data_IF_609004671282
#
_entry.id   IF_609004671282
#
_cell.length_a   1.000
_cell.length_b   1.000
_cell.length_c   1.000
_cell.angle_alpha   90.00
_cell.angle_beta   90.00
_cell.angle_gamma   90.00
#
_symmetry.space_group_name_H-M   'P 1'
#
loop_
_entity.id
_entity.type
_entity.pdbx_description
1 polymer ?
#
# COMPACT_ATOMS: atom_id res chain seq x y z
N UNK A 1 -7.91 -2.86 -16.04
CA UNK A 1 -8.01 -2.72 -15.00
C UNK A 1 -7.34 -1.28 -14.99
N UNK A 2 -7.50 -0.68 -13.64
CA UNK A 2 -6.82 0.50 -13.46
C UNK A 2 -5.42 0.39 -12.79
N UNK A 3 -4.47 1.08 -12.62
CA UNK A 3 -3.45 0.95 -12.09
C UNK A 3 -3.38 2.40 -11.77
N UNK A 4 -2.42 2.31 -10.36
CA UNK A 4 -1.52 3.00 -10.10
C UNK A 4 -0.17 3.39 -11.02
N UNK A 5 0.07 3.98 -11.02
CA UNK A 5 1.41 4.46 -11.74
C UNK A 5 2.44 6.06 -10.99
N UNK A 6 3.83 5.12 -10.40
CA UNK A 6 4.74 5.84 -9.80
C UNK A 6 5.83 6.04 -10.77
N UNK A 7 5.63 7.33 -11.04
CA UNK A 7 7.54 7.61 -12.36
C UNK A 7 8.47 7.49 -10.93
N UNK A 8 9.68 7.08 -11.46
CA UNK A 8 10.79 6.90 -11.49
C UNK A 8 11.90 8.08 -11.15
N UNK A 9 11.08 9.25 -11.38
CA UNK A 9 11.67 10.61 -11.09
C UNK A 9 10.84 11.45 -10.02
N UNK A 10 11.82 11.84 -9.60
CA UNK A 10 11.22 13.51 -8.46
C UNK A 10 10.22 14.38 -8.68
N UNK A 11 10.31 14.54 -10.13
CA UNK A 11 9.43 15.53 -10.52
C UNK A 11 7.67 15.99 -10.44
N UNK A 12 7.54 14.63 -10.31
CA UNK A 12 5.32 15.01 -10.66
C UNK A 12 4.92 15.04 -9.23
N UNK A 13 5.28 13.61 -8.88
CA UNK A 13 4.17 13.32 -7.32
C UNK A 13 4.96 13.64 -6.27
N UNK A 14 4.16 13.77 -4.96
CA UNK A 14 4.26 13.44 -3.69
C UNK A 14 3.33 12.02 -3.31
N UNK A 15 4.28 11.04 -2.60
CA UNK A 15 3.28 9.96 -2.40
C UNK A 15 2.85 9.77 -0.80
N UNK A 16 1.79 9.64 -0.08
CA UNK A 16 1.40 9.88 1.28
C UNK A 16 1.07 7.68 1.66
N UNK A 17 1.28 7.72 2.61
CA UNK A 17 1.91 6.61 3.04
C UNK A 17 0.75 6.96 4.89
N UNK A 18 -0.61 6.09 4.89
CA UNK A 18 -1.04 5.78 5.62
C UNK A 18 -1.26 4.94 6.31
N UNK A 19 -0.63 4.24 7.32
CA UNK A 19 -0.40 3.61 7.99
C UNK A 19 -1.24 2.75 8.87
N UNK A 20 -1.88 1.67 9.18
CA UNK A 20 -3.15 1.58 10.02
C UNK A 20 -2.98 -0.19 10.60
N UNK A 21 -3.39 0.09 12.02
CA UNK A 21 -3.12 -1.56 12.79
C UNK A 21 -4.64 -2.11 13.03
N UNK A 22 -5.43 -2.77 11.92
CA UNK A 22 -7.04 -2.82 12.55
C UNK A 22 -7.22 -3.61 13.65
N UNK A 23 -8.38 -3.14 14.41
CA UNK A 23 -8.45 -3.85 15.29
C UNK A 23 -9.59 -5.35 14.69
N UNK A 24 -8.71 -6.50 15.29
CA UNK A 24 -9.21 -7.76 14.57
C UNK A 24 -10.56 -8.22 13.88
N UNK A 25 -11.21 -7.39 14.24
CA UNK A 25 -13.14 -7.74 14.31
C UNK A 25 -13.61 -7.24 12.86
N UNK A 26 -12.85 -6.17 12.42
CA UNK A 26 -13.93 -5.00 11.12
C UNK A 26 -12.64 -4.72 10.40
N UNK A 27 -11.88 -6.21 9.87
CA UNK A 27 -11.26 -5.16 8.57
C UNK A 27 -11.77 -5.57 7.44
N UNK A 28 -12.79 -5.50 7.24
CA UNK A 28 -13.49 -5.86 5.78
C UNK A 28 -14.00 -4.23 5.48
N UNK A 29 -14.63 -4.19 6.62
CA UNK A 29 -15.04 -3.06 7.16
C UNK A 29 -14.50 -1.48 6.86
N UNK A 30 -13.35 -1.73 7.21
CA UNK A 30 -12.26 -0.98 7.50
C UNK A 30 -11.45 -0.71 5.98
N UNK A 31 -11.47 -1.68 5.11
CA UNK A 31 -11.27 -1.52 3.86
C UNK A 31 -12.36 -0.87 2.94
N UNK A 32 -13.70 -1.37 3.08
CA UNK A 32 -15.04 -0.18 2.47
C UNK A 32 -14.88 1.33 2.67
N UNK A 33 -14.87 1.28 4.35
CA UNK A 33 -14.56 2.81 5.03
C UNK A 33 -13.05 3.68 4.20
N UNK A 34 -12.07 2.68 4.03
CA UNK A 34 -10.88 3.66 3.42
C UNK A 34 -11.20 4.01 1.49
N UNK A 35 -12.48 2.78 1.08
CA UNK A 35 -12.06 3.19 -0.28
C UNK A 35 -13.50 4.19 -0.09
N UNK A 36 -14.08 4.91 0.94
CA UNK A 36 -14.93 6.10 1.15
C UNK A 36 -14.01 7.13 0.99
N UNK A 37 -13.37 6.89 2.07
CA UNK A 37 -12.13 8.17 2.60
C UNK A 37 -11.09 8.40 0.84
N UNK A 38 -11.00 7.61 0.34
CA UNK A 38 -10.14 7.45 -1.38
C UNK A 38 -11.06 8.39 -2.03
N UNK A 39 -12.26 7.83 -2.42
CA UNK A 39 -12.93 8.95 -3.31
C UNK A 39 -12.75 10.78 -2.73
N UNK A 40 -13.01 10.87 -1.28
CA UNK A 40 -13.02 11.71 -0.38
C UNK A 40 -12.31 12.67 -0.98
N UNK A 41 -10.62 12.03 -0.69
CA UNK A 41 -9.18 12.92 -1.07
C UNK A 41 -9.29 12.74 -2.77
N UNK A 42 -10.08 12.55 -3.33
CA UNK A 42 -9.86 13.16 -4.84
C UNK A 42 -10.41 14.51 -4.82
N UNK A 43 -11.12 15.26 -4.28
CA UNK A 43 -11.48 16.51 -3.87
C UNK A 43 -10.37 17.52 -3.63
N UNK A 44 -9.52 16.53 -2.81
CA UNK A 44 -8.61 17.27 -1.97
C UNK A 44 -7.01 17.35 -3.24
N UNK A 45 -7.81 16.92 -4.15
CA UNK A 45 -6.79 17.01 -5.36
C UNK A 45 -5.61 15.40 -5.48
N UNK A 46 -5.91 14.19 -4.84
CA UNK A 46 -5.44 12.94 -4.85
C UNK A 46 -6.00 12.73 -6.18
N UNK A 47 -4.75 12.33 -7.23
CA UNK A 47 -4.49 12.15 -8.28
C UNK A 47 -5.02 10.33 -8.72
N UNK A 48 -4.23 10.12 -7.76
CA UNK A 48 -4.69 7.80 -7.72
C UNK A 48 -4.44 7.68 -6.47
N UNK A 49 -5.29 6.61 -5.68
CA UNK A 49 -5.61 5.76 -4.36
C UNK A 49 -5.29 4.92 -4.39
N UNK A 50 -4.95 3.92 -3.27
CA UNK A 50 -4.56 2.67 -2.88
C UNK A 50 -4.52 1.96 -1.49
N UNK A 51 -4.96 0.85 -1.72
CA UNK A 51 -4.93 0.02 -0.42
C UNK A 51 -4.22 -1.38 -0.62
N UNK A 52 -3.40 -1.42 0.78
CA UNK A 52 -2.60 -2.41 0.68
C UNK A 52 -2.74 -3.49 1.95
N UNK A 53 -3.08 -4.46 1.58
CA UNK A 53 -3.77 -5.32 3.24
C UNK A 53 -2.08 -6.01 3.39
N UNK A 54 -1.58 -5.98 4.56
CA UNK A 54 -0.39 -7.12 4.44
C UNK A 54 -0.49 -8.59 4.56
N UNK A 55 0.03 -9.41 3.78
CA UNK A 55 -0.66 -10.88 3.89
C UNK A 55 0.02 -11.49 4.99
N UNK A 56 0.83 -10.83 5.94
CA UNK A 56 1.09 -11.81 7.30
C UNK A 56 1.27 -11.26 8.51
N UNK A 57 1.01 -9.71 8.43
CA UNK A 57 0.86 -9.06 9.44
C UNK A 57 -0.53 -8.37 9.61
N UNK A 58 -1.52 -7.66 10.51
CA UNK A 58 -2.66 -6.96 10.87
C UNK A 58 -1.72 -5.68 10.59
N UNK A 59 -1.96 -5.36 9.11
CA UNK A 59 -1.66 -3.71 8.94
C UNK A 59 -2.22 -3.39 7.12
N UNK A 60 -2.61 -2.54 7.24
CA UNK A 60 -3.19 -1.92 6.42
C UNK A 60 -2.55 -0.72 5.76
N UNK A 61 -1.86 -0.31 4.73
CA UNK A 61 -1.67 1.14 4.23
C UNK A 61 -2.15 1.69 3.49
N UNK A 62 -2.83 2.81 3.52
CA UNK A 62 -3.44 3.62 2.63
C UNK A 62 -2.71 4.20 1.79
N UNK A 63 -2.56 4.04 0.42
CA UNK A 63 -1.83 4.78 0.00
C UNK A 63 -1.93 6.14 -1.19
N UNK A 64 -1.84 7.52 -1.14
CA UNK A 64 -2.52 8.81 -2.09
C UNK A 64 -1.28 9.08 -2.90
N UNK A 65 -1.09 9.48 -4.17
CA UNK A 65 -0.54 10.26 -4.97
C UNK A 65 -1.09 11.79 -5.38
N UNK A 66 -0.31 12.68 -4.99
CA UNK A 66 -0.71 14.30 -5.59
C UNK A 66 -0.09 14.72 -6.41
N UNK A 67 -0.17 15.83 -6.97
CA UNK A 67 0.54 16.84 -7.05
C UNK A 67 1.42 17.41 -6.45
N UNK A 68 2.76 17.69 -6.71
CA UNK A 68 3.66 18.20 -5.87
C UNK A 68 3.11 19.30 -4.99
N UNK A 69 3.55 19.44 -3.79
CA UNK A 69 2.84 19.98 -2.57
C UNK A 69 4.69 20.80 -2.03
N UNK A 70 4.48 22.04 -1.33
CA UNK A 70 4.76 22.59 -0.70
C UNK A 70 5.12 21.82 0.63
N UNK A 71 5.95 22.23 1.37
CA UNK A 71 5.59 21.55 2.72
C UNK A 71 4.62 21.95 3.58
N UNK A 72 4.26 23.50 3.51
CA UNK A 72 3.00 24.09 4.09
C UNK A 72 2.10 23.13 3.90
N UNK A 73 1.80 22.97 2.45
CA UNK A 73 0.50 22.06 1.79
C UNK A 73 0.49 20.85 1.70
N UNK A 74 1.65 20.04 2.76
CA UNK A 74 1.75 18.74 3.03
C UNK A 74 1.45 18.46 4.22
N UNK A 75 1.58 20.03 4.87
CA UNK A 75 1.28 20.13 6.83
C UNK A 75 -0.21 19.86 6.57
N UNK A 76 -0.69 20.83 6.16
CA UNK A 76 -2.17 21.27 6.21
C UNK A 76 -2.99 20.09 5.23
N UNK A 77 -2.64 19.37 4.55
CA UNK A 77 -3.46 18.24 3.78
C UNK A 77 -3.53 16.79 4.96
N UNK A 78 -2.07 16.72 5.52
CA UNK A 78 -2.00 15.99 6.59
C UNK A 78 -2.51 16.03 7.73
N UNK A 79 -3.13 17.18 8.37
CA UNK A 79 -3.88 17.66 9.30
C UNK A 79 -5.29 16.99 8.73
N UNK A 80 -5.27 17.55 7.74
CA UNK A 80 -6.82 17.42 6.86
C UNK A 80 -7.02 15.86 7.13
N UNK A 81 -6.87 15.04 6.16
CA UNK A 81 -6.63 13.60 6.31
C UNK A 81 -6.54 13.21 7.18
N UNK A 82 -6.17 13.55 8.61
CA UNK A 82 -5.73 12.61 9.97
C UNK A 82 -7.07 13.09 10.02
N UNK A 83 -8.00 14.30 10.30
CA UNK A 83 -9.00 14.80 10.77
C UNK A 83 -10.05 13.88 10.44
N UNK A 84 -10.19 13.55 8.98
CA UNK A 84 -11.04 13.12 8.35
C UNK A 84 -11.30 11.12 8.71
N UNK A 85 -10.00 10.71 8.82
CA UNK A 85 -9.71 9.76 9.18
C UNK A 85 -9.92 9.14 10.50
N UNK A 86 -10.02 9.97 11.49
CA UNK A 86 -10.09 10.22 13.03
C UNK A 86 -11.90 9.77 13.30
N UNK A 87 -12.08 10.69 12.00
CA UNK A 87 -13.92 10.88 11.69
C UNK A 87 -14.81 9.54 11.35
N UNK A 88 -13.88 8.80 10.58
CA UNK A 88 -14.51 7.90 9.70
C UNK A 88 -14.29 6.34 10.38
N UNK A 89 -12.71 5.94 10.55
CA UNK A 89 -12.43 4.72 11.12
C UNK A 89 -11.83 4.59 12.33
N UNK A 90 -11.95 5.76 13.65
CA UNK A 90 -10.68 5.91 14.73
C UNK A 90 -11.21 4.48 15.42
N UNK A 91 -12.66 4.15 15.49
CA UNK A 91 -13.43 3.02 16.05
C UNK A 91 -12.35 0.85 15.51
N UNK A 92 -12.10 1.83 14.14
CA UNK A 92 -11.84 0.26 13.73
C UNK A 92 -10.55 0.22 13.32
N UNK A 93 -9.72 1.11 13.59
CA UNK A 93 -8.16 0.98 13.50
C UNK A 93 -7.45 1.89 14.09
N UNK A 94 -6.51 1.66 14.63
CA UNK A 94 -5.36 2.88 15.34
C UNK A 94 -4.24 3.05 14.08
N UNK A 95 -4.23 4.79 13.35
CA UNK A 95 -3.13 5.03 12.62
C UNK A 95 -1.93 5.08 13.44
N UNK A 96 -0.80 3.96 12.81
CA UNK A 96 0.25 3.99 13.55
C UNK A 96 1.50 4.78 13.04
N UNK A 97 1.62 5.53 11.59
CA UNK A 97 2.03 6.23 11.16
C UNK A 97 1.52 6.54 10.02
N UNK A 98 2.40 7.81 9.42
CA UNK A 98 2.18 8.43 8.12
C UNK A 98 3.62 8.78 7.36
N UNK A 99 3.58 9.27 6.51
CA UNK A 99 4.80 9.64 5.99
C UNK A 99 4.36 10.50 4.44
N UNK A 100 4.83 11.56 4.34
CA UNK A 100 5.05 11.79 2.52
C UNK A 100 6.58 11.40 1.92
N UNK A 101 6.73 10.71 0.89
CA UNK A 101 7.32 9.89 0.51
C UNK A 101 7.72 10.66 -1.46
N UNK A 102 9.07 10.50 -1.56
CA UNK A 102 9.00 11.12 -2.83
C UNK A 102 9.77 10.04 -3.41
N UNK A 103 9.53 9.63 -4.78
CA UNK A 103 10.17 8.40 -5.68
C UNK A 103 11.46 9.08 -6.02
N UNK A 104 13.03 8.54 -5.95
CA UNK A 104 14.09 8.90 -6.50
C UNK A 104 14.35 8.14 -7.23
N UNK A 105 13.96 7.01 -7.50
CA UNK A 105 14.83 6.02 -8.86
C UNK A 105 13.76 4.65 -8.93
N UNK A 106 13.97 4.07 -9.63
CA UNK A 106 13.09 2.40 -10.06
C UNK A 106 13.77 2.07 -11.10
N UNK A 107 13.41 0.60 -11.08
CA UNK A 107 13.93 -0.24 -12.68
C UNK A 107 12.45 -1.11 -13.07
N UNK A 108 12.52 -1.27 -13.87
CA UNK A 108 11.28 -1.91 -14.66
C UNK A 108 11.72 -3.42 -15.64
N UNK A 109 11.01 -3.98 -15.74
CA UNK A 109 11.42 -5.37 -16.76
C UNK A 109 10.93 -4.87 -17.73
N UNK A 110 9.70 -4.59 -18.20
CA UNK A 110 9.27 -3.71 -19.30
C UNK A 110 9.92 -2.51 -20.12
N UNK A 111 11.08 -2.02 -19.69
CA UNK A 111 12.16 -0.33 -19.60
C UNK A 111 10.90 0.92 -19.53
N UNK A 112 9.94 0.56 -18.75
CA UNK A 112 9.37 1.73 -18.72
C UNK A 112 9.59 2.59 -17.26
N UNK A 113 9.39 3.67 -17.83
CA UNK A 113 9.83 4.82 -16.52
C UNK A 113 8.89 5.23 -15.62
N UNK A 114 7.93 4.39 -15.22
CA UNK A 114 6.98 3.89 -14.20
C UNK A 114 6.42 2.90 -13.85
N UNK A 115 6.76 2.48 -12.36
CA UNK A 115 5.76 1.22 -11.49
C UNK A 115 4.43 1.40 -11.47
N UNK A 116 3.74 0.46 -12.11
CA UNK A 116 2.41 0.19 -12.27
C UNK A 116 2.01 -1.10 -10.88
N UNK A 117 0.97 -0.82 -10.52
CA UNK A 117 0.06 -2.17 -9.78
C UNK A 117 -1.16 -1.51 -9.90
N UNK A 118 -1.85 -2.77 -9.90
CA UNK A 118 -3.31 -3.10 -9.83
C UNK A 118 -4.04 -3.47 -8.90
N UNK A 119 -5.06 -3.73 -8.56
CA UNK A 119 -5.82 -4.75 -7.75
C UNK A 119 -5.55 -6.01 -8.39
N UNK A 120 -5.24 -6.93 -6.75
CA UNK A 120 -4.77 -8.17 -6.86
C UNK A 120 -3.22 -8.08 -6.53
N UNK A 121 -2.60 -7.17 -7.21
CA UNK A 121 -0.88 -7.37 -6.90
C UNK A 121 -0.25 -7.57 -5.71
N UNK A 122 0.73 -8.03 -5.90
CA UNK A 122 1.78 -8.33 -4.71
C UNK A 122 3.18 -7.66 -5.29
N UNK A 123 2.54 -6.95 -3.41
CA UNK A 123 3.91 -5.63 -3.55
C UNK A 123 4.95 -6.46 -2.33
N UNK A 124 5.95 -6.34 -2.09
CA UNK A 124 7.01 -5.74 -1.37
C UNK A 124 7.30 -5.06 -0.94
N UNK A 125 7.62 -4.36 0.58
CA UNK A 125 8.11 -3.34 1.25
C UNK A 125 8.94 -3.42 1.82
N UNK A 126 10.56 -3.19 1.95
CA UNK A 126 11.35 -2.50 3.12
C UNK A 126 11.37 -1.63 3.53
N UNK A 127 11.30 -0.84 4.43
CA UNK A 127 11.33 0.44 5.19
C UNK A 127 12.73 0.42 6.38
N UNK A 128 13.28 1.11 6.35
CA UNK A 128 14.67 1.34 6.99
C UNK A 128 14.39 3.14 7.27
N UNK A 129 14.75 3.09 8.56
CA UNK A 129 15.18 4.71 9.23
C UNK A 129 16.79 4.48 9.39
N UNK A 130 17.13 5.45 9.06
CA UNK A 130 18.61 5.62 9.75
C UNK A 130 18.57 7.05 10.92
N UNK A 131 19.47 6.53 11.58
CA UNK A 131 19.52 7.91 13.23
C UNK A 131 20.95 8.66 12.60
N UNK A 132 21.01 8.41 11.39
CA UNK A 132 22.41 9.06 11.50
C UNK A 132 22.02 10.19 10.08
N UNK A 133 22.89 11.43 10.12
CA UNK A 133 22.31 12.38 8.93
C UNK A 133 22.90 11.73 7.55
N UNK A 134 22.86 10.67 7.60
CA UNK A 134 23.39 10.08 5.81
C UNK A 134 22.34 9.44 5.11
N UNK A 135 20.85 10.01 5.08
CA UNK A 135 19.48 9.46 4.44
C UNK A 135 20.25 9.20 2.63
N UNK A 136 20.89 10.45 2.49
CA UNK A 136 21.01 10.94 1.48
C UNK A 136 21.57 9.48 0.66
N UNK A 137 23.20 9.17 1.39
CA UNK A 137 23.85 8.20 0.96
C UNK A 137 23.40 6.67 1.52
N UNK A 138 22.51 6.32 2.25
CA UNK A 138 21.58 5.21 2.32
C UNK A 138 20.87 5.21 1.11
N UNK A 139 20.06 6.53 0.83
CA UNK A 139 19.06 6.36 -0.43
C UNK A 139 20.04 5.73 -1.81
N UNK A 140 20.90 6.50 -1.78
CA UNK A 140 21.96 6.21 -2.91
C UNK A 140 22.72 4.93 -3.07
N UNK A 141 22.86 4.22 -1.85
CA UNK A 141 22.81 2.70 -1.66
C UNK A 141 22.07 1.94 -2.15
N UNK A 142 20.90 2.26 -1.26
CA UNK A 142 19.52 1.36 -1.93
C UNK A 142 19.35 1.25 -3.24
N UNK A 143 19.47 2.52 -3.59
CA UNK A 143 19.42 2.52 -5.08
C UNK A 143 20.12 1.52 -6.09
N UNK A 144 21.39 2.18 -5.89
CA UNK A 144 22.97 1.07 -6.38
C UNK A 144 22.38 -0.39 -6.39
N UNK A 145 21.89 -0.99 -4.95
CA UNK A 145 21.85 -2.50 -4.55
C UNK A 145 20.21 -2.37 -5.45
N UNK A 146 19.58 -1.61 -5.74
CA UNK A 146 18.66 -2.21 -6.32
C UNK A 146 18.72 -1.80 -8.17
N UNK A 147 19.27 -1.61 -8.61
CA UNK A 147 20.14 -1.48 -10.21
C UNK A 147 20.76 -2.52 -10.74
N UNK A 148 22.08 -2.64 -9.79
CA UNK A 148 22.72 -3.90 -9.89
C UNK A 148 22.08 -5.39 -9.55
N UNK A 149 20.95 -4.96 -8.78
CA UNK A 149 20.43 -6.69 -8.63
C UNK A 149 19.14 -6.75 -9.66
N UNK A 150 18.36 -6.00 -10.08
CA UNK A 150 16.83 -6.13 -10.49
C UNK A 150 16.90 -6.98 -11.77
N UNK A 151 17.64 -6.99 -12.41
CA UNK A 151 17.80 -8.34 -13.59
C UNK A 151 17.95 -9.41 -13.40
N UNK A 152 18.25 -10.08 -11.86
CA UNK A 152 18.62 -11.44 -11.41
C UNK A 152 17.52 -11.59 -10.15
N UNK A 153 16.67 -10.85 -10.48
CA UNK A 153 15.36 -10.96 -9.14
C UNK A 153 14.49 -11.92 -10.06
N UNK A 154 14.10 -13.06 -9.96
CA UNK A 154 12.87 -12.80 -10.88
C UNK A 154 11.58 -13.12 -10.47
N UNK A 155 10.99 -12.84 -11.38
CA UNK A 155 9.38 -12.92 -11.44
C UNK A 155 8.64 -11.47 -10.33
N UNK A 156 10.00 -10.32 -10.17
CA UNK A 156 9.82 -8.74 -10.01
C UNK A 156 9.00 -8.23 -11.60
N UNK A 157 8.22 -7.69 -11.38
CA UNK A 157 7.88 -6.80 -12.34
C UNK A 157 8.22 -4.99 -12.66
N UNK A 158 8.72 -4.39 -11.50
CA UNK A 158 9.16 -3.36 -10.94
C UNK A 158 9.75 -3.13 -10.03
N UNK A 159 10.47 -2.05 -9.47
CA UNK A 159 11.03 -1.67 -8.24
C UNK A 159 11.37 -0.11 -7.65
N UNK A 160 11.10 0.27 -6.79
CA UNK A 160 10.79 2.02 -6.85
C UNK A 160 11.33 1.92 -5.21
N UNK A 161 12.18 3.05 -5.47
CA UNK A 161 12.69 3.90 -4.13
C UNK A 161 12.48 5.09 -3.47
N UNK A 162 11.43 5.44 -2.34
CA UNK A 162 11.20 6.54 -2.37
C UNK A 162 11.91 6.92 -0.70
N UNK A 163 12.19 8.22 -0.84
CA UNK A 163 12.71 8.87 0.38
C UNK A 163 11.34 9.41 1.70
N UNK A 164 11.60 9.51 2.44
CA UNK A 164 10.94 10.07 3.38
C UNK A 164 11.27 12.02 3.58
N UNK A 165 10.49 12.52 3.80
CA UNK A 165 10.28 14.05 3.36
C UNK A 165 10.26 14.60 4.85
N UNK A 166 9.74 14.08 5.75
CA UNK A 166 9.41 14.41 7.47
C UNK A 166 10.18 13.63 8.25
N UNK A 167 10.99 12.03 8.14
CA UNK A 167 11.65 11.24 8.76
C UNK A 167 12.63 10.62 7.90
N UNK A 168 13.81 10.77 8.51
CA UNK A 168 14.97 10.20 8.00
C UNK A 168 14.52 8.81 7.32
N UNK A 169 13.70 8.36 6.76
CA UNK A 169 13.24 6.95 6.44
C UNK A 169 13.92 6.73 4.81
N UNK A 170 13.59 5.85 3.98
CA UNK A 170 13.72 4.99 3.04
C UNK A 170 12.27 3.81 2.82
N UNK A 171 12.02 3.60 2.14
CA UNK A 171 11.03 2.40 1.43
C UNK A 171 11.52 1.93 0.18
N UNK A 172 12.11 1.16 -0.28
CA UNK A 172 11.90 -0.02 -1.39
C UNK A 172 10.98 -0.69 -1.12
N UNK A 173 10.02 -0.40 -2.51
CA UNK A 173 8.66 -1.26 -3.01
C UNK A 173 9.31 -2.04 -4.04
N UNK A 174 8.89 -3.58 -4.23
CA UNK A 174 8.99 -4.17 -5.42
C UNK A 174 7.48 -4.82 -5.63
N UNK A 175 6.97 -4.78 -6.57
CA UNK A 175 5.79 -5.12 -7.73
C UNK A 175 6.21 -6.56 -8.31
N UNK A 176 5.48 -7.77 -7.87
CA UNK A 176 5.70 -9.27 -8.16
C UNK A 176 4.72 -9.88 -8.86
N UNK A 177 5.05 -10.83 -10.31
CA UNK A 177 4.03 -11.27 -11.08
C UNK A 177 3.23 -12.41 -10.21
N UNK A 178 3.45 -13.04 -8.65
CA UNK A 178 3.09 -13.52 -7.89
C UNK A 178 3.92 -13.77 -6.48
N UNK A 179 2.99 -14.11 -5.68
CA UNK A 179 2.83 -14.73 -4.12
C UNK A 179 4.07 -15.69 -4.32
N UNK A 180 4.27 -16.36 -5.23
CA UNK A 180 5.11 -17.12 -5.78
C UNK A 180 6.34 -16.97 -5.75
N UNK A 181 7.11 -16.15 -6.99
CA UNK A 181 7.64 -15.86 -6.90
C UNK A 181 8.83 -15.12 -5.95
N UNK A 182 7.80 -14.23 -5.32
CA UNK A 182 7.85 -13.07 -3.81
C UNK A 182 8.87 -13.97 -2.91
N UNK A 183 7.61 -15.06 -2.49
CA UNK A 183 8.70 -16.60 -1.44
C UNK A 183 10.22 -16.98 -2.01
N UNK A 184 9.77 -17.24 -3.24
CA UNK A 184 11.23 -18.18 -3.92
C UNK A 184 11.96 -17.44 -3.75
N UNK A 185 11.92 -16.05 -4.22
CA UNK A 185 13.32 -14.64 -4.38
C UNK A 185 13.76 -14.29 -2.62
N UNK A 186 12.44 -14.39 -1.32
CA UNK A 186 13.14 -14.47 -0.25
C UNK A 186 13.74 -15.83 0.45
N UNK A 187 12.94 -17.11 0.28
CA UNK A 187 13.76 -18.10 0.98
C UNK A 187 15.02 -18.54 0.50
N UNK A 188 15.23 -18.26 -1.00
CA UNK A 188 15.88 -18.83 -1.94
C UNK A 188 17.17 -17.99 -1.92
N UNK A 189 17.14 -16.54 -1.71
CA UNK A 189 18.21 -15.51 -1.55
C UNK A 189 19.01 -14.90 -0.57
N UNK A 190 20.12 -15.19 -0.74
CA UNK A 190 21.50 -14.73 0.24
C UNK A 190 20.90 -12.98 0.25
N UNK A 191 19.62 -12.57 0.09
CA UNK A 191 20.01 -10.96 -0.09
C UNK A 191 20.13 -10.18 1.59
N UNK A 192 19.97 -10.67 2.23
CA UNK A 192 20.58 -10.47 3.95
C UNK A 192 22.14 -10.17 3.74
N UNK A 193 22.76 -11.36 3.14
CA UNK A 193 24.21 -11.44 3.46
C UNK A 193 24.92 -10.66 2.26
N UNK A 194 24.78 -10.35 1.42
CA UNK A 194 24.84 -9.69 0.20
C UNK A 194 24.37 -8.21 0.39
N UNK A 195 23.46 -7.80 1.25
CA UNK A 195 23.26 -6.41 0.80
C UNK A 195 23.44 -5.22 2.54
N UNK A 196 23.52 -6.69 3.27
CA UNK A 196 23.64 -5.83 4.35
C UNK A 196 25.29 -5.16 4.59
N UNK A 197 26.10 -5.70 4.04
CA UNK A 197 27.40 -5.08 4.13
C UNK A 197 27.51 -3.99 3.62
N UNK A 198 26.53 -3.55 2.69
CA UNK A 198 26.53 -2.14 2.36
C UNK A 198 25.75 -1.37 3.25
N UNK A 199 25.17 -1.15 4.22
CA UNK A 199 23.91 -1.05 4.52
C UNK A 199 24.46 -0.80 6.55
N UNK A 200 24.79 -1.75 6.69
CA UNK A 200 25.63 -1.98 8.19
C UNK A 200 25.95 -0.28 8.72
N UNK A 201 26.87 0.76 8.19
CA UNK A 201 27.29 1.75 8.21
C UNK A 201 26.71 2.75 8.72
N UNK A 202 24.94 2.50 8.21
CA UNK A 202 24.33 3.22 8.52
C UNK A 202 23.43 3.62 9.61
N UNK A 203 23.50 2.23 10.47
CA UNK A 203 22.66 2.13 11.79
C UNK A 203 21.32 1.68 12.02
N UNK A 204 20.85 1.12 10.43
CA UNK A 204 19.74 1.30 10.29
C UNK A 204 18.43 0.14 11.07
N UNK A 205 17.13 0.61 11.24
CA UNK A 205 15.94 -0.31 11.57
C UNK A 205 15.53 -0.53 10.37
N UNK A 206 15.79 -1.82 9.96
CA UNK A 206 15.10 -2.39 8.58
C UNK A 206 13.50 -2.96 9.48
N UNK A 207 12.77 -2.84 8.46
CA UNK A 207 11.07 -3.43 8.61
C UNK A 207 11.10 -4.19 6.66
N UNK A 208 10.06 -5.18 6.83
CA UNK A 208 9.90 -5.70 5.70
C UNK A 208 8.52 -6.45 5.75
N UNK A 209 7.38 -6.35 5.27
CA UNK A 209 6.36 -7.07 5.37
C UNK A 209 5.99 -7.03 3.34
N UNK A 210 4.83 -7.98 3.02
CA UNK A 210 4.63 -8.46 1.96
C UNK A 210 2.97 -7.88 1.55
N UNK A 211 2.88 -7.20 1.00
CA UNK A 211 0.54 -6.82 1.13
C UNK A 211 0.11 -6.92 -0.65
N UNK A 212 -0.81 -7.68 -0.36
CA UNK A 212 -1.92 -7.73 -1.30
C UNK A 212 -2.60 -6.41 -1.91
N UNK A 213 -2.64 -5.67 -3.18
CA UNK A 213 -3.09 -4.32 -3.50
C UNK A 213 -4.59 -5.09 -3.28
N UNK A 214 -5.83 -4.20 -2.45
CA UNK A 214 -7.28 -4.77 -2.07
C UNK A 214 -7.73 -3.47 -3.03
N UNK A 215 -7.35 -2.61 -3.47
CA UNK A 215 -8.07 -1.45 -4.18
C UNK A 215 -7.00 -0.40 -5.44
N UNK A 216 -7.36 0.12 -5.91
CA UNK A 216 -7.04 1.17 -6.28
C UNK A 216 -8.55 1.87 -7.13
N UNK A 217 -8.15 3.44 -6.78
CA UNK A 217 -9.06 4.43 -7.10
C UNK A 217 -9.43 3.97 -8.45
N UNK A 218 -10.13 4.28 -9.06
CA UNK A 218 -11.10 4.20 -10.81
C UNK A 218 -11.28 2.98 -10.51
N UNK A 219 -11.18 1.99 -10.13
CA UNK A 219 -11.40 0.69 -10.26
C UNK A 219 -13.10 0.64 -9.63
N UNK A 220 -13.66 1.28 -9.25
CA UNK A 220 -15.21 1.16 -9.09
C UNK A 220 -15.74 2.59 -8.91
N UNK A 221 -16.68 2.62 -10.30
CA UNK A 221 -17.55 3.66 -11.11
C UNK A 221 -18.70 3.03 -11.13
N UNK A 222 -18.28 1.59 -10.70
CA UNK A 222 -20.19 0.76 -10.64
C UNK A 222 -20.01 -0.65 -9.78
N UNK A 223 -21.20 -0.71 -8.91
CA UNK A 223 -20.62 -1.62 -7.98
C UNK A 223 -20.79 -1.45 -6.47
N UNK A 224 -21.20 -0.43 -5.90
CA UNK A 224 -21.69 -0.35 -4.64
C UNK A 224 -22.82 -0.83 -4.26
N UNK A 225 -23.09 -2.42 -4.27
CA UNK A 225 -23.88 -3.50 -3.86
C UNK A 225 -23.13 -4.57 -2.97
N UNK A 226 -23.12 -4.18 -2.11
CA UNK A 226 -22.74 -4.86 -0.79
C UNK A 226 -23.50 -5.98 -0.25
N UNK A 227 -24.02 -7.04 -1.16
CA UNK A 227 -24.36 -8.25 -0.63
C UNK A 227 -23.44 -8.80 0.28
N UNK A 228 -24.26 -8.75 1.59
CA UNK A 228 -23.28 -9.43 2.69
C UNK A 228 -23.71 -10.57 2.80
N UNK A 229 -22.81 -11.41 2.69
CA UNK A 229 -22.87 -13.05 2.36
C UNK A 229 -23.47 -13.72 3.88
N UNK A 230 -23.82 -13.02 4.95
CA UNK A 230 -24.93 -13.35 5.54
C UNK A 230 -26.51 -13.37 5.16
N UNK A 231 -26.82 -13.12 4.39
CA UNK A 231 -27.93 -13.22 3.98
C UNK A 231 -28.16 -14.28 2.72
N UNK A 232 -27.16 -14.83 2.44
CA UNK A 232 -27.69 -16.46 2.30
C UNK A 232 -27.65 -17.44 3.27
N UNK A 233 -27.71 -17.12 4.43
CA UNK A 233 -27.57 -18.12 4.97
C UNK A 233 -29.02 -18.37 6.04
N UNK A 234 -30.11 -17.42 5.97
CA UNK A 234 -31.21 -17.10 6.46
C UNK A 234 -32.05 -17.53 5.90
N UNK A 235 -32.36 -17.85 4.25
CA UNK A 235 -32.79 -18.30 3.73
C UNK A 235 -33.30 -19.63 3.58
N UNK A 236 -32.34 -20.26 4.66
CA UNK A 236 -32.66 -22.26 4.41
C UNK A 236 -33.37 -22.63 5.86
N UNK A 237 -34.06 -21.79 6.38
CA UNK A 237 -35.19 -22.37 7.42
C UNK A 237 -36.34 -21.35 7.54
N UNK A 238 -37.37 -22.34 6.72
CA UNK A 238 -38.95 -22.31 6.91
C UNK A 238 -39.63 -22.80 5.74
N UNK A 239 -39.79 -23.75 5.58
CA UNK A 239 -41.30 -24.41 4.71
C UNK A 239 -41.44 -25.29 5.38
N UNK A 240 -41.79 -25.90 6.56
CA UNK A 240 -42.82 -26.70 7.12
C UNK A 240 -44.16 -26.03 7.57
N UNK A 241 -45.40 -26.74 6.90
CA UNK A 241 -46.97 -27.35 7.36
C UNK A 241 -47.46 -26.08 8.37
N UNK A 242 -48.36 -24.86 8.01
CA UNK A 242 -50.21 -25.47 8.38
C UNK A 242 -50.64 -24.64 7.12
N UNK A 243 -51.70 -25.37 6.81
CA UNK A 243 -52.99 -25.93 7.02
C UNK A 243 -54.34 -25.08 7.29
N UNK A 244 -55.42 -25.56 6.02
CA UNK A 244 -56.61 -25.47 5.35
C UNK A 244 -57.13 -23.92 6.20
N UNK A 245 -58.31 -23.66 5.51
CA UNK A 245 -59.49 -23.52 5.06
C UNK A 245 -59.79 -23.12 4.46
N UNK A 246 -61.38 -24.19 3.67
CA UNK A 246 -62.14 -23.72 2.70
C UNK A 246 -62.97 -22.83 2.46
N UNK A 247 -63.77 -22.59 1.26
CA UNK A 247 -65.08 -22.32 1.36
C UNK A 247 -64.88 -21.02 0.10
N UNK A 248 -65.71 -20.94 -1.04
CA UNK A 248 -66.66 -21.96 -1.93
C UNK A 248 -66.21 -21.82 -3.17
#
# INVERSE_FOLDING_TARGET
>A
MMACSVPFNKKNLDISFFVFKPTIVIIDDLVHELKHFSLTTENLGCVQSSIFRSIHGNMIIWYGAWPRQSSKEKEELTSTLKTMLTNSISTMAVLTDHSFLEAYGGESRDGSSTAKFSTGDILSLNSAVTTTNDLNDLCYAVLAILRSRFAKIEGTISGLCFKGQSKPRMVCMHVWKSLHFCYSWILNSDQRKWMMPYLERFSIEMKYDIFRVVYVSGDNVVDFNCVSTHQMLENGKEKSMQGQVMQN
#
